data_IF_364790583179
#
_entry.id   IF_364790583179
#
_cell.length_a   1.000
_cell.length_b   1.000
_cell.length_c   1.000
_cell.angle_alpha   90.00
_cell.angle_beta   90.00
_cell.angle_gamma   90.00
#
_symmetry.space_group_name_H-M   'P 1'
#
loop_
_entity.id
_entity.type
_entity.pdbx_description
1 polymer ?
#
# COMPACT_ATOMS: atom_id res chain seq x y z
N UNK A 1 9.21 -6.07 -12.72
CA UNK A 1 9.79 -5.95 -11.27
C UNK A 1 10.04 -4.47 -11.56
N UNK A 2 9.64 -3.76 -10.66
CA UNK A 2 10.12 -2.01 -11.26
C UNK A 2 10.94 -2.40 -9.94
N UNK A 3 12.53 -1.64 -9.78
CA UNK A 3 13.49 -1.67 -9.01
C UNK A 3 13.31 -0.87 -7.53
N UNK A 4 13.74 -1.17 -6.71
CA UNK A 4 13.89 -0.65 -5.29
C UNK A 4 13.97 0.90 -5.42
N UNK A 5 14.82 1.57 -6.50
CA UNK A 5 14.66 2.92 -6.52
C UNK A 5 13.26 3.42 -7.04
N UNK A 6 12.43 2.78 -8.00
CA UNK A 6 11.27 3.69 -8.31
C UNK A 6 10.37 3.42 -7.09
N UNK A 7 10.24 2.96 -5.94
CA UNK A 7 9.73 2.64 -5.00
C UNK A 7 9.79 4.14 -4.11
N UNK A 8 11.08 4.26 -3.79
CA UNK A 8 11.99 5.41 -2.93
C UNK A 8 11.60 6.64 -3.55
N UNK A 9 11.61 6.88 -5.26
CA UNK A 9 11.15 8.17 -5.69
C UNK A 9 9.51 8.61 -5.79
N UNK A 10 8.70 7.51 -5.33
CA UNK A 10 7.54 7.53 -5.13
C UNK A 10 7.18 7.98 -3.97
N UNK A 11 7.80 7.10 -3.01
CA UNK A 11 7.20 7.81 -1.47
C UNK A 11 6.88 9.02 -1.10
N UNK A 12 8.05 9.77 -1.73
CA UNK A 12 8.48 11.21 -0.93
C UNK A 12 7.33 12.09 -1.94
N UNK A 13 7.11 11.80 -3.00
CA UNK A 13 5.95 12.50 -4.00
C UNK A 13 4.82 12.12 -3.53
N UNK A 14 4.21 11.18 -3.07
CA UNK A 14 3.04 10.56 -2.79
C UNK A 14 2.45 11.19 -0.95
N UNK A 15 3.79 11.58 -0.54
CA UNK A 15 3.62 12.13 0.79
C UNK A 15 2.33 13.04 0.89
N UNK A 16 1.46 13.04 2.25
CA UNK A 16 0.48 13.85 2.27
C UNK A 16 1.58 15.19 2.83
N UNK A 17 0.59 16.37 2.37
CA UNK A 17 1.65 17.95 2.30
C UNK A 17 1.74 17.81 4.20
N UNK A 18 0.60 17.26 4.98
CA UNK A 18 1.18 17.69 6.50
C UNK A 18 2.78 16.70 6.91
N UNK A 19 2.77 15.44 6.50
CA UNK A 19 3.81 14.64 6.89
C UNK A 19 5.07 15.21 6.16
N UNK A 20 4.85 15.86 5.03
CA UNK A 20 5.85 16.89 4.50
C UNK A 20 6.30 17.70 5.06
N UNK A 21 5.61 18.80 5.18
CA UNK A 21 5.76 19.61 6.19
C UNK A 21 6.64 19.13 7.34
N UNK A 22 6.06 18.26 7.98
CA UNK A 22 7.11 18.04 9.34
C UNK A 22 8.33 17.81 9.21
N UNK A 23 8.70 17.01 8.00
CA UNK A 23 10.09 16.44 7.74
C UNK A 23 10.94 17.66 7.04
N UNK A 24 10.28 18.66 6.29
CA UNK A 24 10.81 20.48 5.84
C UNK A 24 10.91 20.95 7.19
N UNK A 25 10.43 20.88 8.15
CA UNK A 25 10.29 21.70 9.47
C UNK A 25 11.38 20.71 10.45
N UNK A 26 11.71 19.84 10.02
CA UNK A 26 12.78 19.02 11.33
C UNK A 26 14.18 19.37 10.44
N UNK A 27 14.22 19.28 8.93
CA UNK A 27 15.58 19.80 8.20
C UNK A 27 16.05 21.29 8.66
N UNK A 28 14.57 22.09 8.48
CA UNK A 28 14.73 23.75 8.64
C UNK A 28 15.00 24.00 10.54
N UNK A 29 14.78 23.37 11.25
CA UNK A 29 15.83 23.39 12.72
C UNK A 29 16.50 22.70 12.89
N UNK A 30 16.93 21.50 12.28
CA UNK A 30 18.66 21.15 12.26
C UNK A 30 19.21 21.64 11.42
N UNK A 31 19.25 22.38 10.98
CA UNK A 31 20.34 23.31 9.70
C UNK A 31 20.24 24.47 10.50
N UNK A 32 19.12 25.04 11.24
CA UNK A 32 19.40 26.47 11.77
C UNK A 32 20.19 26.54 12.95
N UNK A 33 20.67 25.88 13.47
CA UNK A 33 21.29 25.33 14.85
C UNK A 33 22.59 26.21 13.86
N UNK A 34 23.16 25.94 12.64
CA UNK A 34 24.79 26.28 12.11
C UNK A 34 24.82 27.90 12.42
N UNK A 35 23.50 28.85 12.24
CA UNK A 35 23.66 30.35 12.46
C UNK A 35 23.91 30.43 14.15
N UNK A 36 23.56 29.68 15.27
CA UNK A 36 24.11 29.34 16.52
C UNK A 36 25.54 29.13 16.36
N UNK A 37 26.00 28.26 15.82
CA UNK A 37 27.30 27.72 15.68
C UNK A 37 28.17 29.16 15.29
N UNK A 38 27.63 29.37 13.93
CA UNK A 38 28.34 31.12 13.62
C UNK A 38 28.98 31.60 14.27
N UNK A 39 27.81 32.09 15.64
CA UNK A 39 27.56 33.46 16.32
C UNK A 39 29.31 33.14 17.71
N UNK A 40 28.82 31.35 17.75
CA UNK A 40 29.32 31.11 18.82
C UNK A 40 30.95 31.00 18.76
N UNK A 41 31.32 30.71 17.02
CA UNK A 41 32.76 30.30 16.54
C UNK A 41 33.39 31.93 16.69
N UNK A 42 32.37 32.93 16.29
CA UNK A 42 32.87 34.38 16.44
C UNK A 42 32.55 35.30 17.97
N UNK A 43 32.63 34.00 19.06
CA UNK A 43 32.85 34.72 20.09
C UNK A 43 31.08 35.26 20.85
N UNK A 44 30.36 35.02 19.99
CA UNK A 44 28.77 35.52 20.31
C UNK A 44 29.19 37.21 20.17
N UNK A 45 29.40 37.71 18.90
CA UNK A 45 29.44 38.85 18.55
C UNK A 45 29.43 39.71 17.55
N UNK A 46 28.21 38.69 16.76
CA UNK A 46 27.46 38.78 15.08
C UNK A 46 26.71 40.30 15.68
N UNK A 47 26.31 40.75 14.64
CA UNK A 47 24.61 41.73 15.29
C UNK A 47 23.97 41.17 15.29
N UNK A 48 22.56 41.57 15.92
CA UNK A 48 21.14 40.52 15.97
C UNK A 48 20.82 40.13 15.18
N UNK A 49 20.94 41.15 13.76
CA UNK A 49 20.24 40.78 12.63
C UNK A 49 21.19 40.11 11.77
N UNK A 50 22.60 40.13 11.71
CA UNK A 50 22.97 38.89 10.87
C UNK A 50 23.08 37.55 11.69
N UNK A 51 23.07 37.10 13.31
CA UNK A 51 22.60 35.87 13.23
C UNK A 51 21.30 35.29 12.98
N UNK A 52 20.39 36.38 13.19
CA UNK A 52 18.67 36.04 12.72
C UNK A 52 18.92 35.71 10.99
N UNK A 53 20.00 36.18 10.45
CA UNK A 53 20.04 36.18 9.07
C UNK A 53 20.67 34.52 8.81
N UNK A 54 21.39 34.39 9.69
CA UNK A 54 22.14 33.03 9.23
C UNK A 54 21.64 31.83 9.41
N UNK A 55 21.02 32.57 11.55
CA UNK A 55 20.02 30.98 11.33
C UNK A 55 18.88 30.80 10.23
N UNK A 56 18.36 31.76 9.67
CA UNK A 56 17.18 31.53 9.02
C UNK A 56 17.52 31.03 7.49
N UNK A 57 18.57 31.70 6.73
CA UNK A 57 19.21 31.33 5.28
C UNK A 57 19.78 29.78 5.81
N UNK A 58 20.56 29.80 6.75
CA UNK A 58 21.18 27.76 6.75
C UNK A 58 19.81 27.38 7.24
N UNK A 59 18.44 27.13 7.75
CA UNK A 59 17.32 26.57 7.93
C UNK A 59 16.77 26.22 6.49
N UNK A 60 16.79 27.32 5.68
CA UNK A 60 15.88 27.14 4.50
C UNK A 60 16.68 26.56 3.37
N UNK A 61 18.14 27.06 3.40
CA UNK A 61 19.21 26.09 2.78
C UNK A 61 18.96 24.73 2.86
N UNK A 62 18.94 24.35 4.10
CA UNK A 62 18.73 22.58 4.56
C UNK A 62 17.58 22.22 3.77
N UNK A 63 16.16 22.95 3.75
CA UNK A 63 15.16 23.01 3.76
C UNK A 63 15.08 22.90 1.63
N UNK A 64 15.81 23.75 1.09
CA UNK A 64 15.89 23.59 -0.31
C UNK A 64 16.70 22.29 -0.53
N UNK A 65 18.07 21.72 -0.04
CA UNK A 65 18.19 20.41 -0.32
C UNK A 65 17.51 19.15 -0.19
N UNK A 66 16.77 19.47 1.34
CA UNK A 66 16.24 18.32 1.37
C UNK A 66 15.03 18.20 0.65
N UNK A 67 14.29 19.36 -0.10
CA UNK A 67 13.23 18.99 -1.08
C UNK A 67 13.68 18.57 -2.27
N UNK A 68 15.01 19.22 -2.86
CA UNK A 68 15.80 18.65 -4.07
C UNK A 68 15.96 17.29 -4.05
N UNK A 69 16.02 16.60 -2.84
CA UNK A 69 16.75 15.39 -2.43
C UNK A 69 15.42 14.55 -2.65
N UNK A 70 14.35 14.60 -2.16
CA UNK A 70 13.21 14.00 -1.66
C UNK A 70 12.62 13.84 -2.82
N UNK A 71 11.86 15.51 -3.43
CA UNK A 71 10.80 15.40 -5.14
C UNK A 71 11.86 15.51 -6.17
N UNK A 72 12.90 16.44 -6.36
CA UNK A 72 13.34 16.87 -7.87
C UNK A 72 14.52 16.88 -8.03
N UNK A 73 15.69 15.98 -7.86
CA UNK A 73 16.78 16.13 -7.49
C UNK A 73 17.43 17.18 -8.38
N UNK A 74 17.21 17.27 -10.15
CA UNK A 74 17.45 18.61 -10.99
C UNK A 74 17.25 19.49 -9.99
N UNK A 75 16.67 20.42 -9.14
CA UNK A 75 16.70 21.72 -7.99
C UNK A 75 18.00 21.83 -7.62
N UNK A 76 18.69 20.57 -7.24
CA UNK A 76 20.02 21.03 -6.45
C UNK A 76 21.33 21.37 -7.11
N UNK A 77 21.47 21.91 -8.51
CA UNK A 77 22.63 23.07 -8.81
C UNK A 77 21.50 24.21 -9.00
N UNK A 78 20.59 24.38 -8.52
CA UNK A 78 19.95 25.95 -8.40
C UNK A 78 20.14 25.82 -6.90
N UNK A 79 19.81 25.49 -6.18
CA UNK A 79 19.92 25.53 -4.30
C UNK A 79 21.47 25.49 -4.29
N UNK A 80 22.61 25.26 -5.03
CA UNK A 80 23.98 25.13 -4.83
C UNK A 80 24.18 26.25 -5.53
N UNK A 81 23.72 26.80 -6.10
CA UNK A 81 23.87 28.11 -7.10
C UNK A 81 23.91 29.42 -5.98
N UNK A 82 22.25 29.20 -5.44
CA UNK A 82 21.81 30.43 -5.00
C UNK A 82 22.38 29.71 -3.56
N UNK A 83 22.80 29.03 -2.84
CA UNK A 83 23.89 28.90 -1.62
C UNK A 83 25.18 29.57 -1.83
N UNK A 84 25.51 29.16 -2.64
CA UNK A 84 26.60 29.90 -3.26
C UNK A 84 27.16 31.30 -3.04
N UNK A 85 26.45 32.04 -4.27
CA UNK A 85 26.14 33.38 -4.28
C UNK A 85 25.55 34.54 -3.06
N UNK A 86 25.06 33.61 -2.08
CA UNK A 86 24.62 34.52 -1.02
C UNK A 86 25.99 34.08 -0.21
N UNK A 87 27.02 33.08 0.04
CA UNK A 87 27.89 33.30 0.93
C UNK A 87 29.07 33.82 0.16
N UNK A 88 28.82 34.10 -0.82
CA UNK A 88 30.09 35.36 -1.57
C UNK A 88 29.33 36.84 -1.12
N UNK A 89 28.68 36.82 -1.35
CA UNK A 89 27.98 38.53 -0.78
C UNK A 89 27.77 38.63 0.60
N UNK A 90 28.51 37.87 1.69
CA UNK A 90 28.76 37.80 3.33
C UNK A 90 29.77 38.20 3.24
N UNK A 91 30.22 39.72 3.80
CA UNK A 91 31.62 39.91 4.18
C UNK A 91 32.44 38.72 4.57
N UNK A 92 33.60 39.00 4.57
CA UNK A 92 34.91 38.12 4.98
C UNK A 92 34.64 37.90 6.86
N UNK A 93 34.13 37.13 7.17
CA UNK A 93 33.83 36.92 9.11
C UNK A 93 35.03 36.13 8.94
N UNK A 94 36.64 36.82 9.76
CA UNK A 94 37.04 36.38 9.96
C UNK A 94 37.21 35.87 11.33
N UNK A 95 37.09 34.45 11.68
CA UNK A 95 36.91 33.69 12.76
C UNK A 95 37.94 34.22 13.82
N UNK A 96 37.85 35.05 14.79
CA UNK A 96 38.55 35.55 15.60
C UNK A 96 38.21 34.97 17.18
N UNK A 97 39.08 34.18 17.70
CA UNK A 97 38.68 33.81 19.30
C UNK A 97 38.90 34.67 20.04
N UNK A 98 38.76 35.66 20.55
CA UNK A 98 38.89 36.81 21.53
C UNK A 98 38.20 36.54 22.62
N UNK A 99 38.18 35.84 23.65
CA UNK A 99 37.49 35.58 24.81
C UNK A 99 37.58 36.50 25.90
N UNK A 100 36.31 38.12 25.30
CA UNK A 100 36.90 39.31 26.57
C UNK A 100 35.67 38.44 27.87
N UNK A 101 35.68 38.89 28.89
CA UNK A 101 34.62 38.50 30.09
C UNK A 101 33.76 38.62 29.86
N UNK A 102 33.09 39.66 29.43
CA UNK A 102 31.74 40.63 28.98
C UNK A 102 30.91 39.94 28.21
N UNK A 103 30.71 38.87 27.54
CA UNK A 103 29.79 38.33 26.76
C UNK A 103 29.43 36.75 27.03
N UNK A 104 29.55 36.47 28.45
CA UNK A 104 29.39 35.23 28.87
C UNK A 104 27.40 34.55 28.95
N UNK A 105 26.73 36.09 29.04
CA UNK A 105 25.32 35.57 28.72
C UNK A 105 25.13 35.52 27.26
N UNK A 106 25.48 36.09 26.47
CA UNK A 106 25.30 36.16 25.35
C UNK A 106 25.78 34.80 24.61
N UNK A 107 26.90 34.30 24.96
CA UNK A 107 27.01 32.74 24.47
C UNK A 107 25.94 31.63 25.32
N UNK A 108 25.60 31.82 26.03
CA UNK A 108 24.76 31.18 26.71
C UNK A 108 23.13 31.23 26.23
N UNK A 109 22.70 32.57 25.66
CA UNK A 109 21.49 32.21 24.55
C UNK A 109 21.65 31.83 23.43
N UNK A 110 23.02 31.74 22.59
CA UNK A 110 23.38 31.05 21.58
C UNK A 110 23.73 29.25 21.44
N UNK A 111 23.36 29.14 23.08
CA UNK A 111 23.61 27.84 23.35
C UNK A 111 22.56 26.93 23.40
N UNK A 112 21.39 28.17 24.08
CA UNK A 112 20.14 27.57 24.51
C UNK A 112 19.32 27.37 22.61
N UNK A 113 20.12 28.45 22.67
CA UNK A 113 19.27 28.57 21.04
C UNK A 113 19.43 26.93 19.79
N UNK A 114 20.68 26.88 20.08
CA UNK A 114 21.33 25.74 19.45
C UNK A 114 20.50 24.43 19.64
N UNK A 115 20.32 24.36 21.33
CA UNK A 115 19.83 23.56 21.43
C UNK A 115 18.49 23.34 21.67
N UNK A 116 17.83 24.24 21.62
CA UNK A 116 16.61 24.12 21.42
C UNK A 116 16.20 23.71 19.60
N UNK A 117 16.86 24.29 19.07
CA UNK A 117 16.80 23.82 17.70
C UNK A 117 16.82 22.51 17.19
N UNK A 118 18.27 21.61 18.05
CA UNK A 118 18.02 20.43 17.83
C UNK A 118 17.34 19.64 18.75
N UNK A 119 16.63 19.70 19.60
CA UNK A 119 15.06 19.41 20.26
C UNK A 119 14.34 19.69 19.13
N UNK A 120 13.77 20.75 18.65
CA UNK A 120 13.03 20.91 17.75
C UNK A 120 12.98 20.03 16.54
N UNK A 121 14.03 20.33 16.28
CA UNK A 121 14.18 19.04 15.02
C UNK A 121 14.37 17.69 14.88
N UNK A 122 14.97 17.37 15.80
CA UNK A 122 14.78 16.00 16.74
C UNK A 122 13.27 15.29 16.65
N UNK A 123 12.30 16.35 17.22
CA UNK A 123 10.72 15.62 18.05
C UNK A 123 10.39 16.38 16.28
N UNK A 124 10.21 16.92 15.67
CA UNK A 124 9.62 17.11 14.01
C UNK A 124 10.52 15.46 13.52
N UNK A 125 11.48 14.85 13.77
CA UNK A 125 11.80 14.03 13.09
C UNK A 125 11.25 12.95 13.55
N UNK A 126 11.10 12.75 14.43
CA UNK A 126 10.30 11.37 15.73
C UNK A 126 9.11 11.46 15.05
N UNK A 127 8.01 12.82 14.80
CA UNK A 127 7.00 12.79 14.84
C UNK A 127 6.73 12.61 13.25
N UNK A 128 7.41 12.71 12.12
CA UNK A 128 7.52 12.19 10.58
C UNK A 128 7.61 10.73 10.51
N UNK A 129 8.97 10.07 11.86
CA UNK A 129 9.29 8.64 11.86
C UNK A 129 7.65 7.67 12.22
N UNK A 130 7.55 8.39 12.91
CA UNK A 130 6.25 7.58 14.12
C UNK A 130 5.06 7.51 13.00
N UNK A 131 4.87 8.83 12.03
CA UNK A 131 3.41 8.53 11.80
C UNK A 131 3.33 8.44 10.44
N UNK A 132 4.52 8.58 10.28
CA UNK A 132 4.34 8.19 8.17
C UNK A 132 5.15 6.40 8.03
N UNK A 133 6.35 6.44 8.97
CA UNK A 133 6.94 5.08 8.41
C UNK A 133 6.06 4.45 9.58
N UNK A 134 5.86 4.32 10.47
CA UNK A 134 5.05 3.41 10.96
C UNK A 134 3.58 2.77 10.44
N UNK A 135 3.06 3.57 9.51
CA UNK A 135 1.95 3.38 8.39
C UNK A 135 2.11 2.93 7.35
N UNK A 136 3.60 3.28 6.89
CA UNK A 136 3.71 2.23 5.50
C UNK A 136 4.20 1.25 5.76
N UNK A 137 5.00 1.22 7.24
CA UNK A 137 5.50 -0.65 7.15
C UNK A 137 4.09 -1.17 7.52
N UNK A 138 3.07 -1.24 8.34
CA UNK A 138 2.04 -1.77 8.42
C UNK A 138 0.99 -2.05 7.15
N UNK A 139 1.19 -1.08 6.36
CA UNK A 139 0.18 -1.10 4.90
C UNK A 139 0.90 -2.30 4.12
N UNK A 140 2.27 -2.29 4.42
CA UNK A 140 3.47 -2.89 3.23
C UNK A 140 3.19 -4.04 3.58
N UNK A 141 3.20 -4.80 5.04
CA UNK A 141 3.31 -5.61 6.01
C UNK A 141 1.61 -6.52 5.85
N UNK A 142 0.73 -5.79 5.62
CA UNK A 142 -0.90 -5.58 5.23
C UNK A 142 -0.76 -6.46 3.77
N UNK A 143 -0.11 -5.88 3.06
CA UNK A 143 -0.35 -6.14 1.60
C UNK A 143 0.36 -7.81 1.54
N UNK A 144 1.64 -7.64 2.03
CA UNK A 144 2.33 -8.71 1.87
C UNK A 144 1.89 -10.41 2.60
N UNK A 145 0.91 -10.06 3.80
CA UNK A 145 0.29 -11.19 4.53
C UNK A 145 -1.14 -11.30 3.51
N UNK A 146 -1.42 -10.38 2.61
CA UNK A 146 -2.61 -10.95 1.94
C UNK A 146 -2.49 -11.78 0.65
N UNK A 147 -1.01 -10.81 0.00
CA UNK A 147 -0.64 -12.18 -0.91
C UNK A 147 -0.25 -13.48 -0.59
N UNK A 148 0.71 -13.55 0.47
CA UNK A 148 0.41 -14.89 0.81
C UNK A 148 -0.36 -15.73 1.14
N UNK A 149 -1.42 -15.10 1.91
CA UNK A 149 -3.17 -15.67 1.77
C UNK A 149 -3.48 -15.84 0.55
N UNK A 150 -3.19 -15.35 -0.63
CA UNK A 150 -3.84 -15.31 -2.23
C UNK A 150 -3.44 -16.75 -3.13
N UNK A 151 -2.05 -16.83 -2.71
CA UNK A 151 -0.80 -17.67 -3.00
C UNK A 151 -1.12 -18.93 -2.62
N UNK A 152 -1.76 -19.01 -1.23
CA UNK A 152 -2.51 -20.54 -0.62
C UNK A 152 -3.68 -20.54 -1.25
N UNK A 153 -4.64 -19.41 -1.67
CA UNK A 153 -5.90 -19.66 -1.52
C UNK A 153 -6.43 -20.22 -2.96
N UNK A 154 -5.56 -19.51 -3.97
CA UNK A 154 -5.51 -19.59 -5.08
C UNK A 154 -4.44 -20.17 -6.29
N UNK A 155 -3.92 -21.67 -5.74
CA UNK A 155 -2.71 -22.59 -6.58
C UNK A 155 -3.19 -22.45 -7.64
N UNK A 156 -2.09 -22.46 -8.81
CA UNK A 156 -2.16 -22.97 -10.29
C UNK A 156 -2.33 -24.67 -9.86
N UNK A 157 -3.44 -25.48 -11.10
CA UNK A 157 -4.05 -26.56 -10.40
C UNK A 157 -4.15 -27.05 -12.22
N UNK A 158 -3.47 -28.32 -12.19
CA UNK A 158 -3.58 -29.11 -13.81
C UNK A 158 -4.51 -30.47 -13.15
N UNK A 159 -4.93 -30.96 -13.75
CA UNK A 159 -6.43 -32.30 -12.81
C UNK A 159 -6.10 -32.55 -14.73
N UNK A 160 -6.06 -34.23 -14.47
CA UNK A 160 -6.34 -34.73 -15.61
C UNK A 160 -7.10 -36.65 -15.18
N UNK A 161 -8.54 -36.46 -15.46
CA UNK A 161 -9.02 -37.85 -14.73
C UNK A 161 -10.33 -37.87 -15.34
N UNK A 162 -11.12 -38.89 -15.09
CA UNK A 162 -12.15 -39.39 -15.84
C UNK A 162 -12.43 -38.39 -16.88
N UNK A 163 -11.97 -38.96 -18.23
CA UNK A 163 -11.80 -38.36 -19.26
C UNK A 163 -11.79 -36.46 -19.44
N UNK A 164 -11.34 -35.83 -18.48
CA UNK A 164 -11.95 -34.53 -18.01
C UNK A 164 -10.62 -34.14 -18.08
N UNK A 165 -10.25 -33.10 -18.76
CA UNK A 165 -8.66 -32.05 -18.32
C UNK A 165 -8.64 -30.94 -17.94
N UNK A 166 -8.66 -30.43 -16.59
CA UNK A 166 -8.69 -29.15 -16.16
C UNK A 166 -7.81 -28.30 -15.16
N UNK A 167 -7.28 -27.25 -16.10
CA UNK A 167 -6.66 -26.32 -16.02
C UNK A 167 -7.02 -24.87 -15.63
N UNK A 168 -6.76 -24.19 -15.00
CA UNK A 168 -6.54 -23.46 -13.65
C UNK A 168 -5.50 -22.03 -13.60
N UNK A 169 -5.63 -21.44 -13.41
CA UNK A 169 -4.57 -20.44 -13.58
C UNK A 169 -5.00 -19.07 -12.97
N UNK A 170 -4.74 -18.57 -11.70
CA UNK A 170 -4.73 -16.80 -11.61
C UNK A 170 -3.65 -16.08 -11.55
N UNK A 171 -3.74 -15.03 -12.28
CA UNK A 171 -2.19 -13.99 -12.64
C UNK A 171 -2.63 -12.63 -12.08
N UNK A 172 -2.27 -12.39 -10.88
CA UNK A 172 -3.09 -10.83 -10.10
C UNK A 172 -2.32 -10.11 -11.19
N UNK A 173 -2.78 -8.69 -12.14
CA UNK A 173 -2.25 -7.39 -12.18
C UNK A 173 -1.41 -6.67 -11.34
N UNK A 174 -1.80 -6.83 -10.00
CA UNK A 174 -1.12 -5.94 -9.06
C UNK A 174 -0.73 -7.04 -7.60
N UNK A 175 -0.66 -6.16 -6.71
CA UNK A 175 -0.29 -6.84 -5.50
C UNK A 175 -0.87 -7.77 -4.38
N UNK A 176 -2.08 -7.87 -4.54
CA UNK A 176 -3.17 -8.78 -4.25
C UNK A 176 -4.76 -8.69 -5.35
N UNK A 177 -4.98 -10.04 -5.81
CA UNK A 177 -6.26 -9.53 -6.68
C UNK A 177 -7.73 -10.41 -5.59
N UNK A 178 -8.85 -9.85 -6.53
CA UNK A 178 -10.29 -10.27 -5.56
C UNK A 178 -10.45 -11.86 -6.27
N UNK A 179 -9.92 -12.24 -7.47
CA UNK A 179 -9.95 -13.13 -8.25
C UNK A 179 -9.71 -14.73 -7.48
N UNK A 180 -10.59 -15.16 -7.46
CA UNK A 180 -10.68 -17.29 -6.92
C UNK A 180 -10.76 -17.67 -8.25
N UNK A 181 -9.99 -18.76 -7.95
CA UNK A 181 -10.17 -19.89 -8.98
C UNK A 181 -10.17 -21.36 -8.14
N UNK A 182 -11.02 -22.17 -8.13
CA UNK A 182 -10.71 -23.57 -7.48
C UNK A 182 -11.14 -24.74 -8.41
N UNK A 183 -11.19 -25.74 -7.97
CA UNK A 183 -11.65 -27.53 -8.13
C UNK A 183 -11.92 -28.48 -7.13
N UNK A 184 -12.99 -28.59 -6.99
CA UNK A 184 -13.18 -29.35 -5.67
C UNK A 184 -13.45 -30.94 -6.35
N UNK A 185 -13.19 -31.98 -6.04
CA UNK A 185 -13.27 -32.97 -6.15
C UNK A 185 -13.94 -34.10 -5.06
N UNK A 186 -15.34 -34.43 -5.71
CA UNK A 186 -15.99 -35.53 -5.01
C UNK A 186 -16.22 -36.66 -5.84
N UNK A 187 -15.09 -37.78 -4.98
CA UNK A 187 -15.16 -38.94 -6.32
C UNK A 187 -14.85 -38.71 -7.36
N UNK A 188 -15.74 -39.33 -8.45
CA UNK A 188 -15.54 -38.70 -9.91
C UNK A 188 -16.29 -37.52 -10.76
N UNK A 189 -16.45 -37.00 -9.99
CA UNK A 189 -17.14 -35.03 -10.00
C UNK A 189 -16.89 -34.13 -10.02
N UNK A 190 -16.14 -33.89 -10.43
CA UNK A 190 -15.36 -32.06 -10.30
C UNK A 190 -16.41 -30.65 -10.16
N UNK A 191 -15.82 -30.50 -9.51
CA UNK A 191 -16.83 -29.00 -9.63
C UNK A 191 -15.81 -27.82 -9.54
N UNK A 192 -15.53 -26.66 -10.74
CA UNK A 192 -14.70 -25.96 -11.16
C UNK A 192 -15.43 -24.60 -10.55
N UNK A 193 -15.09 -23.95 -10.20
CA UNK A 193 -15.79 -22.19 -10.02
C UNK A 193 -14.34 -21.44 -9.65
N UNK A 194 -15.23 -20.05 -10.69
CA UNK A 194 -14.49 -18.73 -10.50
C UNK A 194 -15.06 -17.80 -9.44
N UNK A 195 -14.59 -16.87 -8.91
CA UNK A 195 -15.38 -15.99 -8.55
C UNK A 195 -14.28 -15.05 -8.33
N UNK A 196 -14.90 -13.58 -8.04
CA UNK A 196 -14.43 -12.56 -8.00
C UNK A 196 -14.42 -11.56 -6.76
N UNK A 197 -13.72 -11.45 -5.64
CA UNK A 197 -14.07 -11.02 -4.56
C UNK A 197 -13.94 -9.18 -4.47
N UNK A 198 -14.94 -8.72 -4.53
CA UNK A 198 -15.08 -7.22 -3.81
C UNK A 198 -14.20 -6.42 -3.21
N UNK A 199 -13.06 -5.97 -3.14
CA UNK A 199 -12.16 -4.95 -3.00
C UNK A 199 -10.71 -5.75 -3.04
N UNK A 200 -10.09 -5.35 -1.91
CA UNK A 200 -8.60 -5.36 -1.72
C UNK A 200 -7.79 -6.05 -0.64
N UNK A 201 -6.60 -6.73 -0.46
CA UNK A 201 -5.95 -6.63 0.78
C UNK A 201 -6.57 -7.68 1.75
N UNK A 202 -6.21 -7.98 2.84
CA UNK A 202 -6.13 -8.85 3.91
C UNK A 202 -7.92 -8.50 4.10
N UNK A 203 -8.67 -8.05 3.97
CA UNK A 203 -10.17 -8.25 4.39
C UNK A 203 -10.24 -9.14 2.83
N UNK A 204 -10.36 -9.11 1.78
CA UNK A 204 -10.99 -9.42 0.67
C UNK A 204 -10.16 -11.11 0.70
N UNK A 205 -8.84 -11.68 0.89
CA UNK A 205 -8.11 -12.77 0.86
C UNK A 205 -9.12 -13.19 2.11
N UNK A 206 -9.45 -12.48 3.16
CA UNK A 206 -10.30 -13.29 4.31
C UNK A 206 -11.41 -13.60 3.44
N UNK A 207 -12.27 -13.12 2.99
CA UNK A 207 -13.58 -13.36 2.72
C UNK A 207 -13.57 -14.58 1.71
N UNK A 208 -12.15 -14.60 0.30
CA UNK A 208 -11.89 -15.33 -0.17
C UNK A 208 -11.74 -16.98 0.20
N UNK A 209 -11.03 -17.04 1.65
CA UNK A 209 -10.94 -18.33 2.64
C UNK A 209 -12.23 -18.82 3.31
N UNK A 210 -12.97 -17.89 3.80
CA UNK A 210 -14.23 -17.82 4.51
C UNK A 210 -14.73 -18.45 3.20
N UNK A 211 -15.52 -18.08 1.74
CA UNK A 211 -15.95 -18.63 0.45
C UNK A 211 -15.65 -20.07 0.15
N UNK A 212 -14.14 -20.15 0.14
CA UNK A 212 -13.46 -21.20 -0.09
C UNK A 212 -13.87 -22.35 0.79
N UNK A 213 -13.56 -22.07 1.86
CA UNK A 213 -14.19 -23.01 3.02
C UNK A 213 -15.33 -23.42 3.46
N UNK A 214 -16.28 -22.44 3.28
CA UNK A 214 -17.86 -22.94 3.04
C UNK A 214 -18.61 -23.63 1.52
N UNK A 215 -17.98 -23.55 0.84
CA UNK A 215 -17.68 -24.06 -0.90
C UNK A 215 -17.78 -25.56 -0.33
N UNK A 216 -16.54 -25.78 -0.17
CA UNK A 216 -15.78 -27.39 0.08
C UNK A 216 -16.56 -27.98 1.06
N UNK A 217 -17.40 -27.49 2.23
CA UNK A 217 -17.72 -27.80 2.90
C UNK A 217 -18.96 -28.25 2.94
N UNK A 218 -20.47 -27.41 1.59
CA UNK A 218 -21.05 -27.73 1.32
C UNK A 218 -20.95 -28.86 0.18
N UNK A 219 -20.40 -28.66 -0.86
CA UNK A 219 -19.39 -29.60 -1.91
C UNK A 219 -19.56 -31.41 -1.45
N UNK A 220 -18.78 -31.27 -0.49
CA UNK A 220 -18.66 -32.57 0.19
C UNK A 220 -20.04 -33.64 0.38
N UNK A 221 -20.91 -32.81 0.54
CA UNK A 221 -22.60 -33.27 1.01
C UNK A 221 -22.86 -34.04 -0.90
N UNK A 222 -22.25 -33.47 -1.76
CA UNK A 222 -22.65 -33.18 -3.12
C UNK A 222 -24.17 -33.03 -3.90
N UNK A 223 -24.71 -31.81 -2.69
CA UNK A 223 -26.00 -31.02 -3.25
C UNK A 223 -26.11 -30.05 -4.64
N UNK A 224 -27.40 -30.24 -5.15
CA UNK A 224 -27.19 -29.06 -5.80
C UNK A 224 -26.32 -27.83 -6.22
N UNK A 225 -25.51 -27.27 -6.93
CA UNK A 225 -25.13 -26.09 -6.75
C UNK A 225 -25.57 -25.27 -6.50
N UNK A 226 -27.14 -24.67 -7.08
CA UNK A 226 -27.87 -24.10 -6.25
C UNK A 226 -28.44 -23.53 -4.69
N UNK A 227 -27.86 -25.10 -4.27
CA UNK A 227 -28.59 -25.16 -2.86
C UNK A 227 -27.03 -24.63 -2.68
N UNK A 228 -25.47 -25.52 -2.57
CA UNK A 228 -24.74 -24.86 -1.86
C UNK A 228 -24.67 -23.31 -2.24
N UNK A 229 -24.71 -22.58 -3.30
CA UNK A 229 -24.85 -21.87 -3.36
C UNK A 229 -25.80 -20.58 -2.50
N UNK A 230 -26.72 -21.09 -2.35
CA UNK A 230 -28.11 -20.71 -1.56
C UNK A 230 -27.18 -20.42 0.48
N UNK A 231 -27.12 -21.81 0.88
CA UNK A 231 -26.05 -22.19 1.46
C UNK A 231 -25.08 -20.61 2.39
N UNK A 232 -24.17 -21.12 1.47
CA UNK A 232 -22.76 -20.37 1.16
C UNK A 232 -23.41 -18.66 1.55
N UNK A 233 -24.46 -18.17 0.74
CA UNK A 233 -24.29 -17.08 0.82
C UNK A 233 -25.11 -16.34 1.98
N UNK A 234 -26.26 -17.63 2.73
CA UNK A 234 -26.60 -17.23 4.30
C UNK A 234 -25.62 -17.08 4.95
N UNK A 235 -24.52 -17.70 4.83
CA UNK A 235 -22.82 -17.98 5.80
C UNK A 235 -22.38 -16.48 5.69
N UNK A 236 -22.37 -16.23 4.30
CA UNK A 236 -21.32 -15.05 4.44
C UNK A 236 -21.73 -13.35 4.46
N UNK A 237 -22.96 -14.05 3.99
CA UNK A 237 -24.24 -12.23 4.29
C UNK A 237 -24.11 -11.81 5.88
N UNK A 238 -23.71 -13.18 6.43
CA UNK A 238 -23.89 -12.69 8.44
C UNK A 238 -22.27 -12.64 8.50
N UNK A 239 -21.18 -13.10 8.11
CA UNK A 239 -19.79 -13.09 8.87
C UNK A 239 -19.19 -11.57 7.84
N UNK A 240 -19.44 -11.21 6.71
CA UNK A 240 -18.81 -10.23 5.94
C UNK A 240 -18.95 -8.70 6.51
N UNK A 241 -18.20 -8.13 5.89
CA UNK A 241 -18.43 -6.39 6.29
C UNK A 241 -19.82 -5.87 5.11
N UNK A 242 -20.14 -5.25 5.51
CA UNK A 242 -21.51 -5.07 4.65
C UNK A 242 -21.46 -4.36 3.61
N UNK A 243 -20.13 -4.13 3.10
CA UNK A 243 -19.63 -3.17 1.59
C UNK A 243 -18.86 -4.24 0.77
N UNK A 244 -18.77 -5.27 1.12
CA UNK A 244 -18.24 -6.54 0.53
C UNK A 244 -19.54 -7.40 0.16
N UNK A 245 -19.06 -8.03 -1.31
CA UNK A 245 -20.10 -8.79 -1.93
C UNK A 245 -18.35 -9.72 -2.55
N UNK A 246 -19.58 -11.19 -3.49
CA UNK A 246 -18.88 -11.60 -4.32
C UNK A 246 -19.40 -12.31 -5.42
N UNK A 247 -18.84 -12.49 -6.46
CA UNK A 247 -19.42 -13.12 -7.88
C UNK A 247 -19.00 -14.26 -8.02
N UNK A 248 -19.55 -15.07 -8.41
CA UNK A 248 -19.45 -16.19 -8.61
C UNK A 248 -19.67 -17.14 -9.91
N UNK A 249 -19.49 -17.56 -10.67
CA UNK A 249 -19.66 -19.04 -11.51
C UNK A 249 -18.94 -20.35 -10.91
N UNK A 250 -19.85 -21.49 -11.10
CA UNK A 250 -19.63 -22.84 -10.57
C UNK A 250 -20.15 -23.43 -12.11
N UNK A 251 -19.36 -24.49 -12.21
CA UNK A 251 -19.61 -25.83 -13.29
C UNK A 251 -19.14 -27.03 -12.10
N UNK A 252 -19.65 -27.60 -12.57
CA UNK A 252 -19.96 -29.20 -12.04
C UNK A 252 -20.11 -30.28 -13.31
N UNK A 253 -19.30 -31.33 -13.40
CA UNK A 253 -19.25 -32.51 -14.30
C UNK A 253 -19.39 -33.88 -13.86
N UNK A 254 -20.48 -34.46 -14.07
CA UNK A 254 -20.63 -35.53 -13.67
C UNK A 254 -19.66 -36.73 -14.80
N UNK A 255 -19.33 -38.35 -14.34
CA UNK A 255 -18.93 -39.22 -14.87
C UNK A 255 -19.60 -39.64 -16.45
N UNK A 256 -21.19 -39.41 -16.00
CA UNK A 256 -21.83 -39.70 -17.18
C UNK A 256 -22.23 -38.72 -18.43
N UNK A 257 -21.25 -37.85 -17.89
CA UNK A 257 -21.26 -36.92 -19.03
C UNK A 257 -22.07 -35.61 -18.95
N UNK A 258 -23.19 -35.21 -17.24
CA UNK A 258 -24.15 -34.24 -17.12
C UNK A 258 -23.14 -33.53 -16.80
N UNK A 259 -23.38 -32.44 -16.93
CA UNK A 259 -22.90 -30.95 -16.58
C UNK A 259 -24.08 -29.92 -16.05
N UNK A 260 -23.98 -29.49 -14.34
CA UNK A 260 -25.11 -28.71 -13.92
C UNK A 260 -23.48 -27.41 -13.68
N UNK A 261 -24.26 -25.90 -13.75
CA UNK A 261 -23.91 -24.64 -13.42
C UNK A 261 -24.57 -23.84 -12.69
N UNK A 262 -24.42 -22.91 -12.13
CA UNK A 262 -24.92 -21.89 -11.85
C UNK A 262 -24.18 -20.60 -11.61
N UNK A 263 -24.80 -19.27 -11.91
CA UNK A 263 -23.99 -18.66 -11.62
C UNK A 263 -24.67 -17.37 -10.81
N UNK A 264 -23.93 -16.75 -10.02
CA UNK A 264 -23.63 -15.81 -9.04
C UNK A 264 -23.41 -14.55 -9.28
N UNK A 265 -23.60 -13.50 -9.60
CA UNK A 265 -23.50 -12.13 -10.31
C UNK A 265 -22.43 -12.23 -11.42
N UNK A 266 -21.65 -13.31 -11.91
CA UNK A 266 -20.77 -13.59 -12.95
C UNK A 266 -20.74 -13.38 -14.13
N UNK A 267 -19.67 -13.20 -14.88
CA UNK A 267 -19.78 -13.30 -15.69
C UNK A 267 -19.95 -14.66 -16.44
N UNK A 268 -20.95 -14.65 -17.76
CA UNK A 268 -21.26 -16.03 -18.37
C UNK A 268 -20.00 -17.27 -18.86
N UNK A 269 -20.45 -18.49 -18.34
CA UNK A 269 -19.50 -18.98 -18.44
C UNK A 269 -19.76 -19.22 -20.24
N UNK A 270 -18.17 -19.65 -20.96
CA UNK A 270 -18.15 -19.40 -22.39
C UNK A 270 -17.51 -21.16 -22.68
N UNK A 271 -18.79 -21.93 -23.27
CA UNK A 271 -18.58 -23.04 -23.80
C UNK A 271 -18.15 -23.24 -24.75
N UNK A 272 -17.06 -23.46 -25.20
CA UNK A 272 -17.14 -23.80 -26.73
C UNK A 272 -17.06 -25.34 -27.48
N UNK A 273 -17.63 -25.48 -28.13
CA UNK A 273 -18.02 -27.10 -28.90
C UNK A 273 -17.16 -27.08 -30.14
N UNK A 274 -16.02 -27.48 -30.19
CA UNK A 274 -14.97 -27.96 -31.47
C UNK A 274 -15.51 -28.71 -32.45
N UNK A 275 -16.50 -29.25 -32.03
CA UNK A 275 -17.32 -30.20 -33.33
C UNK A 275 -17.98 -29.33 -34.64
N UNK A 276 -18.24 -28.12 -33.80
CA UNK A 276 -19.42 -27.34 -34.52
C UNK A 276 -18.33 -25.46 -35.00
N UNK A 277 -17.44 -25.94 -34.08
CA UNK A 277 -16.65 -24.51 -33.83
C UNK A 277 -17.42 -23.09 -33.53
N UNK A 278 -18.74 -23.59 -32.18
CA UNK A 278 -19.45 -22.46 -31.39
C UNK A 278 -19.35 -22.12 -30.38
N UNK A 279 -19.45 -21.06 -29.77
CA UNK A 279 -19.02 -21.04 -28.85
C UNK A 279 -20.51 -20.43 -28.28
N UNK A 280 -20.91 -20.95 -26.96
CA UNK A 280 -22.24 -20.54 -26.21
C UNK A 280 -22.34 -19.93 -24.83
N UNK A 281 -22.83 -19.00 -24.73
CA UNK A 281 -22.66 -18.26 -23.05
C UNK A 281 -23.84 -19.24 -22.27
N UNK A 282 -22.76 -19.71 -20.90
CA UNK A 282 -24.00 -20.04 -20.36
C UNK A 282 -24.24 -19.19 -18.91
N UNK A 283 -25.12 -18.58 -18.83
CA UNK A 283 -25.84 -17.45 -18.18
C UNK A 283 -26.93 -17.69 -16.83
N UNK A 284 -26.96 -16.92 -15.94
CA UNK A 284 -28.06 -16.72 -15.50
C UNK A 284 -28.37 -15.67 -14.28
N UNK A 285 -29.27 -15.31 -14.73
CA UNK A 285 -29.72 -13.42 -14.15
C UNK A 285 -29.71 -13.37 -12.76
N UNK A 286 -28.57 -13.75 -11.81
CA UNK A 286 -29.00 -13.77 -10.49
C UNK A 286 -27.58 -12.78 -9.85
N UNK A 287 -28.32 -12.25 -8.54
CA UNK A 287 -27.08 -11.13 -8.13
C UNK A 287 -25.91 -11.63 -7.71
N UNK A 288 -24.82 -11.35 -6.98
CA UNK A 288 -24.05 -11.29 -6.08
C UNK A 288 -23.90 -12.08 -4.96
N UNK A 289 -23.20 -13.27 -4.96
CA UNK A 289 -23.42 -13.86 -3.64
C UNK A 289 -22.70 -12.66 -2.27
N UNK A 290 -23.79 -12.74 -1.34
CA UNK A 290 -23.46 -11.69 0.13
C UNK A 290 -24.58 -10.81 0.00
N UNK A 291 -24.71 -9.81 -0.77
CA UNK A 291 -25.45 -8.67 -1.36
C UNK A 291 -27.15 -9.11 -0.69
N UNK A 292 -27.96 -10.42 -0.50
CA UNK A 292 -29.33 -10.09 0.36
C UNK A 292 -29.55 -11.33 0.67
N UNK A 293 -29.41 -11.69 2.24
CA UNK A 293 -29.86 -12.85 2.76
C UNK A 293 -30.71 -14.12 2.01
N UNK A 294 -31.38 -13.78 1.89
CA UNK A 294 -32.54 -14.49 1.48
C UNK A 294 -33.23 -14.34 -0.26
N UNK A 295 -31.90 -15.02 -1.08
CA UNK A 295 -31.92 -14.95 -2.28
C UNK A 295 -31.49 -15.81 -3.39
N UNK A 296 -33.10 -16.72 -3.35
CA UNK A 296 -32.74 -18.25 -4.39
C UNK A 296 -31.79 -18.24 -5.68
N UNK A 297 -30.60 -19.06 -5.49
CA UNK A 297 -30.13 -19.24 -6.52
C UNK A 297 -30.89 -20.23 -7.09
N UNK A 298 -29.98 -20.84 -8.69
CA UNK A 298 -30.86 -21.56 -9.41
C UNK A 298 -29.71 -22.16 -10.12
N UNK A 299 -29.80 -23.17 -11.18
CA UNK A 299 -28.77 -24.25 -12.10
C UNK A 299 -29.46 -25.10 -13.17
#
# INVERSE_FOLDING_TARGET
>A
MPSREHYRGEFWKSLPVRSYLKILLAIFFTFSSIGFITDLFNGGRLPKWELFFFVVFSGLTGVGYGHAAMRNWKSFPVVLGVHLSVSFLIPDTSFSIELDRVIQHRLLLDGIGLLLCMVLGYVMFVLFISGEGVRQMRLQTEMDLAREMHEVLVPEFRLRQAGFAIYGKSVPASEVGGDLIDVYRNGDTFTCLVADISGHGVAAALLMGMFKSAMHTHLRRNPPLAEALNEVNQTLYRLKKRTMFLTCACLRFYPDGRTEYSVAGHLPILHYRAGSAQVEQLTLRQIPLAVQADYPFAT
#
